data_IF_376696433072
#
_entry.id   IF_376696433072
#
_cell.length_a   1.000
_cell.length_b   1.000
_cell.length_c   1.000
_cell.angle_alpha   90.00
_cell.angle_beta   90.00
_cell.angle_gamma   90.00
#
_symmetry.space_group_name_H-M   'P 1'
#
loop_
_entity.id
_entity.type
_entity.pdbx_description
1 polymer ?
#
# COMPACT_ATOMS: atom_id res chain seq x y z
N UNK A 1 -0.57 11.21 -0.25
CA UNK A 1 0.17 10.05 -0.61
C UNK A 1 1.61 9.67 -0.46
N UNK A 2 2.53 8.50 -0.41
CA UNK A 2 3.52 8.61 -0.93
C UNK A 2 3.64 8.65 -2.53
N UNK A 3 4.96 9.58 -3.02
CA UNK A 3 5.19 9.34 -4.41
C UNK A 3 6.43 9.29 -4.51
N UNK A 4 7.40 8.35 -5.19
CA UNK A 4 8.37 8.15 -5.30
C UNK A 4 9.80 8.80 -6.38
N UNK A 5 10.82 8.85 -5.85
CA UNK A 5 11.86 9.59 -7.02
C UNK A 5 13.04 8.68 -6.70
N UNK A 6 13.49 8.10 -7.79
CA UNK A 6 15.05 7.42 -7.86
C UNK A 6 15.83 8.20 -8.16
N UNK A 7 17.00 7.85 -7.53
CA UNK A 7 18.25 8.68 -7.83
C UNK A 7 19.40 7.78 -7.73
N UNK A 8 20.55 8.24 -8.19
CA UNK A 8 21.60 7.85 -8.68
C UNK A 8 22.85 7.87 -6.96
N UNK A 9 23.12 7.07 -6.85
CA UNK A 9 24.19 7.47 -5.61
C UNK A 9 24.74 8.68 -6.14
N UNK A 10 25.59 9.37 -6.58
CA UNK A 10 25.75 10.77 -6.40
C UNK A 10 24.92 11.65 -6.31
N UNK A 11 23.70 11.48 -7.76
CA UNK A 11 22.61 12.73 -7.44
C UNK A 11 21.80 12.20 -5.52
N UNK A 12 22.41 11.18 -4.86
CA UNK A 12 21.35 11.16 -4.05
C UNK A 12 22.66 12.04 -2.60
N UNK A 13 24.00 11.69 -2.65
CA UNK A 13 25.15 12.41 -2.07
C UNK A 13 25.17 14.06 -2.00
N UNK A 14 24.34 14.47 -3.45
CA UNK A 14 24.55 16.07 -3.93
C UNK A 14 23.25 16.40 -3.17
N UNK A 15 22.25 15.93 -3.28
CA UNK A 15 20.98 16.43 -2.37
C UNK A 15 20.97 16.47 -1.24
N UNK A 16 21.95 15.45 -0.50
CA UNK A 16 22.25 15.70 1.11
C UNK A 16 23.28 16.51 1.59
N UNK A 17 23.81 16.85 0.86
CA UNK A 17 25.16 17.66 1.02
C UNK A 17 24.81 19.04 0.42
N UNK A 18 23.72 19.61 -0.51
CA UNK A 18 23.04 20.97 -0.84
C UNK A 18 21.60 21.16 0.17
N UNK A 19 21.01 20.10 0.17
CA UNK A 19 19.61 20.10 1.28
C UNK A 19 18.54 20.04 0.02
N UNK A 20 18.79 20.21 -1.18
CA UNK A 20 17.99 20.27 -2.07
C UNK A 20 18.50 20.18 -3.33
N UNK A 21 17.35 19.73 -4.26
CA UNK A 21 17.54 19.36 -5.81
C UNK A 21 16.51 19.84 -6.87
N UNK A 22 17.37 20.35 -7.97
CA UNK A 22 16.29 20.46 -8.87
C UNK A 22 15.65 19.60 -10.07
N UNK A 23 16.25 17.73 -9.39
CA UNK A 23 16.40 16.51 -9.75
C UNK A 23 17.39 16.10 -10.91
N UNK A 24 17.27 14.85 -11.46
CA UNK A 24 18.85 14.39 -12.48
C UNK A 24 18.71 15.43 -13.71
N UNK A 25 19.56 14.87 -14.48
CA UNK A 25 20.37 15.82 -15.49
C UNK A 25 18.52 15.74 -16.66
N UNK A 26 17.96 14.51 -16.90
CA UNK A 26 16.50 14.25 -17.28
C UNK A 26 15.58 15.41 -16.94
N UNK A 27 15.10 15.26 -15.29
CA UNK A 27 14.44 16.72 -14.86
C UNK A 27 15.30 17.96 -15.02
N UNK A 28 15.91 18.33 -15.88
CA UNK A 28 16.65 20.00 -15.98
C UNK A 28 16.35 19.89 -17.02
N UNK A 29 16.45 18.91 -17.98
CA UNK A 29 16.21 19.22 -19.60
C UNK A 29 14.86 19.31 -19.81
N UNK A 30 13.83 18.62 -19.15
CA UNK A 30 12.21 18.85 -19.52
C UNK A 30 11.62 19.74 -18.10
N UNK A 31 12.47 20.07 -17.30
CA UNK A 31 12.30 21.54 -16.12
C UNK A 31 11.05 20.81 -15.14
N UNK A 32 11.03 19.84 -14.69
CA UNK A 32 10.34 19.32 -13.76
C UNK A 32 11.10 17.86 -13.49
N UNK A 33 11.26 17.73 -11.92
CA UNK A 33 10.92 16.32 -11.74
C UNK A 33 10.38 15.36 -11.58
N UNK A 34 10.73 14.31 -12.32
CA UNK A 34 9.67 13.18 -12.71
C UNK A 34 9.73 12.28 -11.29
N UNK A 35 8.65 11.90 -10.98
CA UNK A 35 8.16 10.98 -9.72
C UNK A 35 7.28 10.18 -9.94
N UNK A 36 6.82 9.05 -9.42
CA UNK A 36 6.44 7.84 -9.41
C UNK A 36 5.26 7.38 -8.58
N UNK A 37 4.25 6.93 -8.87
CA UNK A 37 3.44 6.32 -7.31
C UNK A 37 4.26 5.14 -7.48
N UNK A 38 3.56 4.45 -6.11
CA UNK A 38 4.00 3.13 -6.22
C UNK A 38 3.49 1.96 -6.82
N UNK A 39 2.93 1.94 -7.52
CA UNK A 39 2.14 0.87 -8.56
C UNK A 39 3.20 1.77 -9.80
N UNK A 40 3.76 2.59 -10.51
CA UNK A 40 5.07 3.35 -10.99
C UNK A 40 6.22 2.97 -11.14
N UNK A 41 6.99 2.75 -9.95
CA UNK A 41 7.69 2.88 -9.90
C UNK A 41 8.66 1.79 -10.24
N UNK A 42 8.23 0.53 -10.55
CA UNK A 42 8.93 -0.76 -10.55
C UNK A 42 8.82 -0.81 -12.21
N UNK A 43 8.16 -0.03 -12.30
CA UNK A 43 8.23 -0.04 -14.25
C UNK A 43 8.89 1.41 -14.58
N UNK A 44 9.03 2.28 -13.67
CA UNK A 44 10.03 3.31 -13.99
C UNK A 44 11.40 2.50 -13.67
N UNK A 45 11.60 1.92 -12.59
CA UNK A 45 13.18 1.34 -12.71
C UNK A 45 13.54 0.56 -13.76
N UNK A 46 12.79 -0.82 -13.94
CA UNK A 46 12.73 -1.30 -15.17
C UNK A 46 13.38 -0.84 -16.88
N UNK A 47 13.00 0.72 -17.01
CA UNK A 47 12.82 1.41 -18.15
C UNK A 47 13.43 2.05 -18.19
N UNK A 48 14.04 2.73 -17.43
CA UNK A 48 15.24 3.92 -16.78
C UNK A 48 16.49 3.43 -16.23
N UNK A 49 16.04 2.64 -15.39
CA UNK A 49 17.43 2.23 -14.92
C UNK A 49 18.04 0.72 -14.40
N UNK A 50 17.43 -0.07 -15.41
CA UNK A 50 17.76 -1.12 -15.79
C UNK A 50 19.39 -1.77 -15.77
N UNK A 51 19.65 -2.32 -15.24
CA UNK A 51 21.07 -2.69 -14.88
C UNK A 51 22.03 -1.62 -13.71
N UNK A 52 21.67 -0.27 -13.64
CA UNK A 52 22.05 0.16 -12.84
C UNK A 52 22.05 -0.01 -11.84
N UNK A 53 23.44 0.41 -10.61
CA UNK A 53 23.69 -0.07 -8.85
C UNK A 53 23.92 1.52 -8.31
N UNK A 54 23.93 0.90 -7.40
CA UNK A 54 23.88 2.22 -6.37
C UNK A 54 22.66 3.28 -6.32
N UNK A 55 21.42 3.00 -6.83
CA UNK A 55 20.47 3.28 -6.91
C UNK A 55 20.03 4.02 -5.34
N UNK A 56 18.95 4.95 -5.34
CA UNK A 56 18.24 5.37 -4.06
C UNK A 56 16.92 5.17 -4.47
N UNK A 57 16.35 4.86 -3.78
CA UNK A 57 14.60 5.12 -3.66
C UNK A 57 13.90 6.10 -2.71
N UNK A 58 13.19 7.70 -3.02
CA UNK A 58 13.09 8.43 -1.89
C UNK A 58 11.28 8.51 -1.92
N UNK A 59 10.82 8.39 -0.66
CA UNK A 59 9.24 8.51 -0.34
C UNK A 59 9.68 10.29 -0.27
N UNK A 60 8.44 11.08 -0.79
CA UNK A 60 7.89 12.31 -0.49
C UNK A 60 6.17 11.98 -0.01
N UNK A 61 6.07 12.57 0.32
CA UNK A 61 4.36 13.02 0.62
C UNK A 61 3.81 14.16 -0.51
N UNK A 62 3.03 13.54 -1.02
CA UNK A 62 2.24 14.35 -2.03
C UNK A 62 1.97 15.86 -1.46
N UNK A 63 1.24 15.70 -0.26
CA UNK A 63 0.91 17.08 0.38
C UNK A 63 1.65 17.99 0.33
N UNK A 64 2.59 17.60 1.10
CA UNK A 64 4.02 18.17 1.29
C UNK A 64 4.51 19.01 0.41
N UNK A 65 4.46 18.49 -0.95
CA UNK A 65 4.88 19.56 -2.54
C UNK A 65 3.88 19.53 -2.95
N UNK A 66 2.48 19.80 -2.89
CA UNK A 66 1.39 19.72 -3.43
C UNK A 66 1.44 21.33 -4.41
N UNK A 67 1.92 22.61 -3.95
CA UNK A 67 1.40 23.66 -4.07
C UNK A 67 2.23 23.71 -5.86
N UNK A 68 3.30 22.93 -6.31
CA UNK A 68 4.02 22.60 -7.34
C UNK A 68 3.98 21.85 -7.61
N UNK A 69 3.49 20.37 -7.31
CA UNK A 69 2.89 18.98 -7.82
C UNK A 69 1.95 19.04 -9.11
N UNK A 70 1.80 18.42 -10.20
CA UNK A 70 1.28 18.18 -11.28
C UNK A 70 1.10 16.61 -11.63
N UNK A 71 -0.32 16.52 -11.89
CA UNK A 71 -0.75 14.65 -12.66
C UNK A 71 -0.61 15.24 -14.14
N UNK A 72 0.17 14.28 -14.62
CA UNK A 72 0.07 14.62 -16.20
C UNK A 72 -0.09 13.42 -16.63
N UNK A 73 -0.57 13.40 -18.07
CA UNK A 73 -0.07 12.23 -19.01
C UNK A 73 1.07 11.79 -19.62
N UNK A 74 1.61 10.96 -18.98
CA UNK A 74 2.65 10.40 -19.73
C UNK A 74 2.58 9.30 -20.77
N UNK A 75 3.29 9.17 -21.53
CA UNK A 75 3.18 7.79 -22.66
C UNK A 75 2.64 6.26 -22.13
N UNK A 76 1.74 6.12 -22.97
CA UNK A 76 0.77 4.45 -22.11
C UNK A 76 -0.92 5.40 -21.25
N UNK A 77 -0.88 6.74 -20.98
CA UNK A 77 -2.43 7.53 -20.65
C UNK A 77 -2.24 7.04 -19.07
N UNK A 78 -1.20 6.65 -18.37
CA UNK A 78 -1.20 6.80 -17.13
C UNK A 78 -0.49 8.18 -16.56
N UNK A 79 -1.41 8.78 -15.53
CA UNK A 79 -0.95 10.32 -14.83
C UNK A 79 0.13 10.06 -14.17
N UNK A 80 1.62 10.80 -14.47
CA UNK A 80 2.51 10.79 -13.34
C UNK A 80 2.16 12.07 -12.66
N UNK A 81 3.14 11.82 -11.21
CA UNK A 81 3.14 13.03 -10.53
C UNK A 81 4.80 13.67 -11.17
N UNK A 82 4.43 15.42 -11.37
CA UNK A 82 5.78 16.19 -11.91
C UNK A 82 6.13 17.08 -11.20
N UNK A 83 6.79 17.08 -10.44
CA UNK A 83 6.79 18.40 -9.34
C UNK A 83 8.01 20.02 -10.42
N UNK A 84 7.33 20.62 -10.15
CA UNK A 84 7.46 21.58 -10.84
C UNK A 84 8.03 23.13 -9.78
N UNK A 85 9.62 22.25 -8.75
CA UNK A 85 9.90 23.01 -7.69
C UNK A 85 10.97 22.11 -7.43
N UNK A 86 12.43 22.70 -6.68
CA UNK A 86 12.81 21.89 -6.10
C UNK A 86 12.48 20.85 -4.87
N UNK A 87 13.20 19.97 -5.21
CA UNK A 87 12.82 18.52 -3.98
C UNK A 87 13.70 19.15 -2.91
N UNK A 88 13.83 19.33 -1.58
CA UNK A 88 14.23 19.54 -0.36
C UNK A 88 14.33 18.19 0.46
N UNK A 89 15.57 17.85 0.67
CA UNK A 89 15.69 17.19 1.72
C UNK A 89 15.01 17.00 2.74
N UNK A 90 14.03 17.57 3.20
CA UNK A 90 12.94 17.76 4.48
C UNK A 90 11.69 17.34 4.07
N UNK A 91 11.19 17.60 3.01
CA UNK A 91 10.37 16.88 1.82
C UNK A 91 10.24 15.10 1.87
N UNK A 92 11.45 14.29 2.25
CA UNK A 92 11.89 13.14 1.95
C UNK A 92 11.47 12.74 3.54
N UNK A 93 10.24 11.69 3.54
CA UNK A 93 9.81 11.29 4.55
C UNK A 93 10.98 9.79 5.24
N UNK A 94 11.25 9.17 3.57
CA UNK A 94 12.47 8.17 4.05
C UNK A 94 12.77 8.06 2.62
N UNK A 95 14.70 7.56 2.64
CA UNK A 95 15.73 7.30 1.33
C UNK A 95 15.77 5.79 1.92
N UNK A 96 16.02 4.92 0.64
CA UNK A 96 16.39 3.33 0.79
C UNK A 96 17.45 3.88 0.02
N UNK A 97 18.56 2.44 -0.12
CA UNK A 97 18.98 2.13 -1.46
C UNK A 97 17.82 1.07 -2.07
N UNK A 98 18.30 1.01 -3.08
CA UNK A 98 17.44 0.44 -4.22
C UNK A 98 18.18 -0.94 -4.89
N UNK A 99 18.22 -1.95 -4.10
CA UNK A 99 19.63 -2.79 -4.59
C UNK A 99 18.95 -3.92 -6.09
N UNK A 100 19.84 -4.45 -6.90
CA UNK A 100 19.53 -4.66 -8.26
C UNK A 100 19.33 -6.23 -7.86
N UNK A 101 18.88 -7.11 -8.46
CA UNK A 101 18.86 -8.58 -8.64
C UNK A 101 18.55 -9.15 -10.27
N UNK A 102 18.64 -10.53 -10.29
CA UNK A 102 18.17 -10.99 -11.31
C UNK A 102 16.82 -10.58 -11.74
N UNK A 103 16.09 -10.47 -11.12
CA UNK A 103 14.89 -9.71 -11.76
C UNK A 103 14.16 -8.49 -11.74
N UNK A 104 15.30 -7.54 -11.77
CA UNK A 104 15.15 -5.96 -11.35
C UNK A 104 15.36 -5.64 -10.18
N UNK A 105 15.08 -4.71 -9.86
CA UNK A 105 15.60 -3.95 -8.76
C UNK A 105 14.60 -4.23 -7.48
N UNK A 106 14.86 -4.29 -6.08
CA UNK A 106 14.39 -4.76 -4.98
C UNK A 106 13.49 -3.69 -4.63
N UNK A 107 12.62 -3.55 -4.52
CA UNK A 107 11.90 -2.56 -4.05
C UNK A 107 11.26 -2.70 -2.60
N UNK A 108 10.96 -2.16 -1.75
CA UNK A 108 11.21 -1.83 -0.20
C UNK A 108 9.63 -2.05 -0.44
N UNK A 109 9.01 -3.36 0.24
CA UNK A 109 7.31 -3.71 0.83
C UNK A 109 6.40 -3.16 1.43
N UNK A 110 7.19 -1.91 1.60
CA UNK A 110 5.96 0.06 2.21
C UNK A 110 5.89 0.23 0.86
N UNK A 111 6.54 -0.30 -0.23
CA UNK A 111 5.80 0.54 -1.67
C UNK A 111 5.10 -0.11 -2.60
N UNK A 112 4.93 -1.74 -2.35
CA UNK A 112 4.47 -2.44 -3.30
C UNK A 112 3.08 -3.03 -2.26
N UNK A 113 2.58 -1.98 -1.44
CA UNK A 113 0.84 -2.22 -0.76
C UNK A 113 0.44 -3.43 -0.91
N UNK A 114 0.58 -4.35 0.21
CA UNK A 114 -0.13 -5.43 0.19
C UNK A 114 -1.47 -5.31 0.53
N UNK A 115 -2.57 -5.10 -0.72
CA UNK A 115 -4.10 -4.97 -0.56
C UNK A 115 -4.65 -6.41 -0.84
N UNK A 116 -4.19 -6.87 -1.47
CA UNK A 116 -4.78 -8.49 -1.55
C UNK A 116 -3.84 -9.46 -1.50
N UNK A 117 -4.37 -11.14 -1.80
CA UNK A 117 -3.34 -11.62 -2.14
C UNK A 117 -2.79 -12.17 -3.18
N UNK A 118 -1.35 -12.31 -2.95
CA UNK A 118 -1.19 -12.84 -4.23
C UNK A 118 -1.96 -14.25 -4.69
N UNK A 119 -1.95 -15.16 -6.01
CA UNK A 119 -2.23 -16.37 -6.16
C UNK A 119 -1.77 -17.31 -5.69
N UNK A 120 -0.35 -17.11 -4.87
CA UNK A 120 0.34 -18.20 -4.65
C UNK A 120 0.06 -18.15 -2.91
N UNK A 121 -0.04 -17.28 -2.52
CA UNK A 121 -0.87 -17.03 -1.35
C UNK A 121 -2.14 -17.43 -0.96
N UNK A 122 -3.18 -17.16 -1.73
CA UNK A 122 -4.43 -17.63 -2.11
C UNK A 122 -4.37 -19.22 -2.12
N UNK A 123 -3.62 -19.81 -2.84
CA UNK A 123 -3.31 -21.28 -3.13
C UNK A 123 -2.85 -22.12 -2.27
N UNK A 124 -2.04 -21.37 -0.98
CA UNK A 124 -1.48 -21.97 0.06
C UNK A 124 -2.35 -21.68 1.45
N UNK A 125 -3.56 -20.59 1.21
CA UNK A 125 -4.83 -20.21 1.70
C UNK A 125 -5.32 -21.98 1.77
N UNK A 126 -5.77 -22.11 0.29
CA UNK A 126 -6.66 -23.15 0.01
C UNK A 126 -6.06 -24.45 0.09
N UNK A 127 -5.22 -24.79 0.69
CA UNK A 127 -4.17 -25.90 0.79
C UNK A 127 -4.13 -26.28 2.06
N UNK A 128 -4.63 -25.30 3.28
CA UNK A 128 -4.62 -25.97 4.69
C UNK A 128 -6.28 -26.41 5.01
N UNK A 129 -6.57 -27.00 6.05
CA UNK A 129 -7.74 -27.58 6.78
C UNK A 129 -9.08 -26.47 6.34
N UNK A 130 -9.90 -26.94 5.59
CA UNK A 130 -11.23 -26.04 5.60
C UNK A 130 -12.33 -25.82 6.50
N UNK A 131 -12.47 -26.90 7.21
CA UNK A 131 -13.33 -27.58 7.82
C UNK A 131 -13.74 -27.04 9.27
N UNK A 132 -12.59 -26.37 9.47
CA UNK A 132 -12.66 -25.85 10.85
C UNK A 132 -12.36 -24.64 11.11
N UNK A 133 -13.04 -23.99 12.19
CA UNK A 133 -12.89 -22.15 12.44
C UNK A 133 -11.21 -22.11 12.17
N UNK A 134 -11.09 -20.54 12.08
CA UNK A 134 -10.22 -20.01 11.68
C UNK A 134 -10.73 -18.41 12.37
N UNK A 135 -9.22 -18.25 12.48
CA UNK A 135 -9.33 -16.23 13.39
C UNK A 135 -8.51 -15.49 12.21
N UNK A 136 -8.86 -14.63 11.18
CA UNK A 136 -8.12 -13.74 10.82
C UNK A 136 -7.87 -12.32 11.03
N UNK A 137 -6.57 -12.27 11.72
CA UNK A 137 -6.02 -11.02 12.25
C UNK A 137 -6.03 -10.26 10.85
N UNK A 138 -6.22 -9.05 10.78
CA UNK A 138 -6.30 -7.77 10.09
C UNK A 138 -5.29 -6.85 10.76
N UNK A 139 -4.48 -5.97 10.05
CA UNK A 139 -3.96 -4.88 10.43
C UNK A 139 -3.83 -4.01 8.90
N UNK A 140 -4.68 -2.97 8.76
CA UNK A 140 -4.82 -2.18 7.96
C UNK A 140 -3.95 -1.08 7.96
N UNK A 141 -3.59 -0.52 7.19
CA UNK A 141 -3.06 0.85 6.53
C UNK A 141 -3.98 1.66 5.55
N UNK A 142 -4.35 2.84 6.33
CA UNK A 142 -5.46 3.21 4.98
C UNK A 142 -4.74 4.44 4.21
N UNK A 143 -5.47 5.17 3.20
CA UNK A 143 -4.76 6.20 2.28
C UNK A 143 -5.46 7.30 2.98
N UNK A 144 -4.75 8.25 2.62
CA UNK A 144 -5.25 9.68 2.94
C UNK A 144 -6.44 9.99 2.16
N UNK A 145 -6.30 9.67 0.70
CA UNK A 145 -7.49 9.83 -0.20
C UNK A 145 -7.98 8.67 -0.71
N UNK A 146 -9.10 7.82 -0.89
CA UNK A 146 -9.41 6.83 -1.28
C UNK A 146 -8.72 6.88 -2.93
N UNK A 147 -8.70 5.67 -3.55
CA UNK A 147 -8.37 5.25 -5.62
C UNK A 147 -9.33 4.66 -6.07
N UNK A 148 -10.61 5.01 -6.25
CA UNK A 148 -11.18 4.06 -7.13
C UNK A 148 -10.84 4.46 -8.30
N UNK A 149 -11.22 3.30 -9.26
CA UNK A 149 -10.85 2.49 -10.78
C UNK A 149 -12.01 3.66 -11.31
N UNK A 150 -11.38 4.14 -12.45
CA UNK A 150 -11.89 4.74 -13.24
C UNK A 150 -13.67 4.87 -13.53
N UNK A 151 -13.85 3.24 -13.72
CA UNK A 151 -15.19 3.04 -13.81
C UNK A 151 -16.10 3.00 -12.69
N UNK A 152 -15.66 3.36 -11.54
CA UNK A 152 -16.53 3.02 -10.43
C UNK A 152 -17.13 4.38 -10.38
N UNK A 153 -18.28 4.96 -10.13
CA UNK A 153 -18.90 5.92 -9.86
C UNK A 153 -18.12 7.61 -8.92
N UNK A 154 -17.27 6.92 -7.58
CA UNK A 154 -16.51 7.62 -6.87
C UNK A 154 -15.06 8.29 -7.52
N UNK A 155 -14.86 7.89 -9.19
CA UNK A 155 -14.03 8.38 -9.18
C UNK A 155 -13.77 9.54 -9.65
N UNK A 156 -12.71 9.88 -9.44
CA UNK A 156 -11.73 11.32 -9.57
C UNK A 156 -13.31 12.07 -7.98
N UNK A 157 -13.90 11.84 -7.30
CA UNK A 157 -14.18 12.31 -6.07
C UNK A 157 -13.01 12.39 -5.00
N UNK A 158 -13.58 13.74 -3.87
CA UNK A 158 -12.37 13.77 -3.12
C UNK A 158 -13.13 12.96 -2.02
N UNK A 159 -12.72 11.32 -1.55
CA UNK A 159 -13.07 10.87 -0.71
C UNK A 159 -11.73 10.32 0.02
N UNK A 160 -12.04 10.33 1.66
CA UNK A 160 -10.93 9.42 2.24
C UNK A 160 -10.58 8.38 2.44
N UNK A 161 -9.62 7.76 2.65
CA UNK A 161 -9.98 6.30 3.15
C UNK A 161 -10.26 5.90 3.78
N UNK A 162 -10.27 6.37 4.78
CA UNK A 162 -11.41 6.45 5.96
C UNK A 162 -12.87 6.51 5.57
N UNK A 163 -13.76 7.08 4.95
CA UNK A 163 -14.66 7.13 4.49
C UNK A 163 -15.26 5.82 3.55
N UNK A 164 -14.29 5.60 2.65
CA UNK A 164 -13.94 4.08 1.73
C UNK A 164 -14.18 3.25 2.79
N UNK A 165 -12.95 3.01 3.60
CA UNK A 165 -13.30 1.58 4.26
C UNK A 165 -14.93 1.66 5.08
N UNK A 166 -14.92 2.73 5.64
CA UNK A 166 -16.44 2.68 6.49
C UNK A 166 -17.24 2.06 5.38
N UNK A 167 -17.36 2.64 4.18
CA UNK A 167 -18.30 1.93 3.18
C UNK A 167 -18.26 0.50 3.34
N UNK A 168 -17.08 0.28 3.29
CA UNK A 168 -16.82 -1.36 3.03
C UNK A 168 -17.30 -2.02 4.46
N UNK A 169 -16.92 -1.91 4.98
CA UNK A 169 -17.45 -2.39 6.28
C UNK A 169 -19.03 -2.17 6.65
N UNK A 170 -19.52 -1.38 6.37
CA UNK A 170 -21.16 -0.81 6.24
C UNK A 170 -21.70 -2.02 5.27
N UNK A 171 -21.20 -2.37 4.00
CA UNK A 171 -21.21 -3.42 2.93
C UNK A 171 -21.07 -4.76 3.38
N UNK A 172 -20.30 -5.08 3.57
CA UNK A 172 -19.63 -6.33 4.02
C UNK A 172 -20.58 -7.26 5.44
N UNK A 173 -20.56 -5.82 6.11
CA UNK A 173 -21.10 -7.12 7.68
C UNK A 173 -22.12 -7.85 7.70
N UNK A 174 -23.00 -7.60 6.98
CA UNK A 174 -24.57 -8.58 7.34
C UNK A 174 -23.91 -9.38 6.06
N UNK A 175 -23.02 -9.47 4.90
CA UNK A 175 -22.23 -10.72 4.54
C UNK A 175 -21.60 -11.88 5.52
N UNK A 176 -20.69 -11.04 6.63
CA UNK A 176 -19.93 -11.77 6.98
C UNK A 176 -21.08 -12.51 8.35
N UNK A 177 -21.62 -11.72 8.75
CA UNK A 177 -22.96 -12.20 9.57
C UNK A 177 -23.45 -13.37 9.38
N UNK A 178 -24.31 -13.02 7.79
CA UNK A 178 -24.77 -14.53 7.18
C UNK A 178 -23.71 -15.85 6.76
N UNK A 179 -22.96 -15.38 6.61
CA UNK A 179 -21.58 -16.77 7.11
C UNK A 179 -21.16 -17.38 8.14
N UNK A 180 -22.42 -16.78 9.24
CA UNK A 180 -21.39 -17.15 10.84
C UNK A 180 -20.30 -16.31 10.98
N UNK A 181 -19.58 -15.60 10.71
CA UNK A 181 -18.48 -14.56 10.80
C UNK A 181 -18.80 -13.67 12.20
N UNK A 182 -17.78 -12.97 12.54
CA UNK A 182 -17.61 -12.44 14.27
C UNK A 182 -16.13 -11.95 14.28
N UNK A 183 -16.75 -10.71 13.96
CA UNK A 183 -15.16 -9.81 14.68
C UNK A 183 -15.25 -10.14 16.27
N UNK A 184 -14.10 -10.98 16.94
CA UNK A 184 -13.63 -11.29 18.22
C UNK A 184 -13.07 -10.29 18.92
N UNK A 185 -12.25 -9.50 18.35
CA UNK A 185 -11.51 -8.78 18.55
C UNK A 185 -11.30 -7.08 17.72
N UNK A 186 -11.18 -5.87 18.53
CA UNK A 186 -10.90 -4.92 17.92
C UNK A 186 -10.02 -4.30 18.80
N UNK A 187 -8.70 -3.77 17.88
CA UNK A 187 -7.87 -2.70 19.49
C UNK A 187 -7.66 -1.57 17.90
N UNK A 188 -7.63 -0.15 19.25
CA UNK A 188 -6.82 0.78 18.56
C UNK A 188 -5.33 0.95 18.34
N UNK A 189 -4.56 1.09 17.84
CA UNK A 189 -2.76 1.42 17.21
C UNK A 189 -2.91 2.06 17.86
N UNK A 190 -1.27 2.56 19.21
CA UNK A 190 -0.80 3.25 19.40
C UNK A 190 0.71 3.47 19.45
N UNK A 191 1.42 2.71 19.49
CA UNK A 191 2.82 2.39 19.05
C UNK A 191 3.32 1.21 19.07
N UNK A 192 4.55 1.07 18.05
CA UNK A 192 5.21 -0.34 17.99
C UNK A 192 6.25 -0.09 18.82
N UNK A 193 6.63 -1.06 19.36
CA UNK A 193 7.27 -0.99 20.64
C UNK A 193 8.54 -2.05 19.57
N UNK A 194 8.51 -3.13 18.99
CA UNK A 194 9.14 -3.79 18.57
C UNK A 194 9.00 -4.20 16.95
N UNK A 195 9.85 -3.71 16.28
CA UNK A 195 8.96 -3.57 14.30
C UNK A 195 9.84 -2.31 14.02
N UNK A 196 9.27 -2.59 12.74
CA UNK A 196 10.12 -0.96 12.17
C UNK A 196 9.50 0.02 12.43
N UNK A 197 10.48 1.22 12.40
CA UNK A 197 10.02 3.04 12.65
C UNK A 197 8.97 3.11 12.04
N UNK A 198 8.36 3.99 12.44
CA UNK A 198 7.32 4.22 11.54
C UNK A 198 5.64 3.56 11.10
N UNK A 199 6.10 1.95 11.23
CA UNK A 199 4.91 0.90 11.29
C UNK A 199 3.56 1.46 11.72
N UNK A 200 2.98 1.66 11.14
CA UNK A 200 1.58 1.91 11.58
C UNK A 200 -0.07 1.20 11.39
N UNK A 201 -0.94 1.27 11.64
CA UNK A 201 -2.24 0.52 12.14
C UNK A 201 -3.14 1.32 11.76
N UNK A 202 -4.44 1.67 10.69
CA UNK A 202 -5.42 2.44 11.16
C UNK A 202 -6.39 1.96 11.43
N UNK A 203 -6.67 0.28 11.66
CA UNK A 203 -7.45 -0.77 11.44
C UNK A 203 -7.11 -1.80 12.03
N UNK A 204 -7.34 -2.41 13.59
CA UNK A 204 -6.37 -3.76 13.79
C UNK A 204 -8.17 -4.48 14.68
N UNK A 205 -8.02 -5.71 14.00
CA UNK A 205 -9.08 -6.62 14.33
C UNK A 205 -8.72 -8.44 13.99
N UNK A 206 -9.68 -8.66 14.68
CA UNK A 206 -9.62 -10.63 13.88
C UNK A 206 -10.94 -10.85 14.20
N UNK A 207 -11.13 -11.39 12.76
CA UNK A 207 -12.64 -11.50 12.12
C UNK A 207 -12.54 -13.49 12.43
N UNK A 208 -13.21 -14.04 13.61
CA UNK A 208 -13.67 -15.47 13.27
C UNK A 208 -14.39 -16.41 12.42
N UNK A 209 -14.36 -16.88 11.62
CA UNK A 209 -15.07 -17.98 10.30
C UNK A 209 -15.10 -19.31 11.13
N UNK A 210 -16.70 -19.81 10.98
CA UNK A 210 -16.92 -21.30 11.38
C UNK A 210 -15.72 -22.17 10.68
N UNK A 211 -15.43 -21.42 9.47
CA UNK A 211 -14.61 -22.61 8.69
C UNK A 211 -13.80 -21.42 7.75
N UNK A 212 -13.00 -22.56 6.78
CA UNK A 212 -12.00 -21.42 6.08
C UNK A 212 -12.85 -21.73 4.50
N UNK A 213 -14.02 -22.52 4.97
CA UNK A 213 -14.80 -22.23 3.72
C UNK A 213 -15.79 -20.97 3.46
N UNK A 214 -16.45 -20.85 4.91
CA UNK A 214 -17.26 -19.67 5.14
C UNK A 214 -16.29 -18.56 4.31
N UNK A 215 -15.25 -18.43 5.05
CA UNK A 215 -14.21 -17.08 4.31
C UNK A 215 -14.24 -17.14 2.90
N UNK A 216 -13.78 -18.11 2.16
CA UNK A 216 -14.17 -18.59 1.25
C UNK A 216 -15.53 -18.20 0.47
N UNK A 217 -16.46 -18.48 0.87
CA UNK A 217 -17.54 -18.32 0.62
C UNK A 217 -17.98 -16.59 0.46
N UNK A 218 -17.48 -15.82 1.32
CA UNK A 218 -17.29 -14.50 1.43
C UNK A 218 -16.73 -13.68 -0.13
N UNK A 219 -15.69 -14.06 -0.01
CA UNK A 219 -14.61 -13.22 -1.10
C UNK A 219 -15.22 -13.79 -2.35
N UNK A 220 -16.24 -15.22 -2.75
CA UNK A 220 -16.80 -15.42 -3.61
C UNK A 220 -18.02 -14.80 -3.97
N UNK A 221 -18.63 -14.02 -3.12
CA UNK A 221 -19.95 -13.80 -2.63
C UNK A 221 -20.16 -12.17 -3.81
N UNK A 222 -21.01 -12.23 -4.83
CA UNK A 222 -21.61 -11.64 -5.78
C UNK A 222 -21.86 -9.92 -4.61
N UNK A 223 -21.76 -9.84 -3.98
CA UNK A 223 -22.17 -8.48 -2.70
C UNK A 223 -21.01 -8.25 -2.44
N UNK A 224 -20.31 -9.42 -1.77
CA UNK A 224 -19.09 -8.80 -1.39
C UNK A 224 -18.08 -8.02 -2.75
N UNK A 225 -17.72 -8.85 -3.67
CA UNK A 225 -17.62 -8.69 -4.76
C UNK A 225 -17.66 -6.97 -5.31
N UNK A 226 -19.03 -6.61 -4.70
CA UNK A 226 -19.09 -4.83 -4.91
C UNK A 226 -18.57 -4.25 -3.93
N UNK A 227 -18.80 -4.65 -2.20
CA UNK A 227 -18.09 -4.05 -1.41
C UNK A 227 -16.58 -3.50 -1.32
N UNK A 228 -15.97 -4.74 -1.88
CA UNK A 228 -14.64 -5.20 -1.92
C UNK A 228 -13.41 -4.00 -2.65
N UNK A 229 -14.51 -3.35 -3.42
CA UNK A 229 -14.10 -1.96 -4.32
C UNK A 229 -14.03 -0.93 -3.48
N UNK A 230 -14.20 -0.83 -2.27
CA UNK A 230 -14.48 0.52 -1.34
C UNK A 230 -13.29 0.05 -0.20
N UNK A 231 -12.81 -1.50 -0.18
CA UNK A 231 -11.51 -1.77 0.56
C UNK A 231 -10.09 -1.43 -0.01
N UNK A 232 -9.88 -2.05 -1.30
CA UNK A 232 -8.98 -1.72 -2.69
C UNK A 232 -8.99 -0.16 -2.99
N UNK A 233 -10.24 0.65 -3.36
CA UNK A 233 -9.68 1.73 -2.99
C UNK A 233 -9.20 2.55 -1.56
N UNK A 234 -9.54 1.84 -0.37
CA UNK A 234 -9.05 2.49 0.78
C UNK A 234 -7.94 2.35 1.18
N UNK A 235 -7.11 0.94 1.12
CA UNK A 235 -6.43 0.32 1.48
C UNK A 235 -4.97 1.10 1.08
N UNK A 236 -4.15 1.16 2.08
CA UNK A 236 -2.23 1.48 1.72
C UNK A 236 -1.81 0.53 1.25
N UNK A 237 -1.71 -0.59 2.64
CA UNK A 237 -1.56 -1.61 2.73
C UNK A 237 -2.11 -2.50 3.77
N UNK A 238 -2.19 -3.39 3.94
CA UNK A 238 -2.46 -4.48 4.79
C UNK A 238 -1.73 -5.56 5.27
N UNK A 239 -1.95 -6.19 6.68
CA UNK A 239 -1.63 -7.74 6.76
C UNK A 239 -2.87 -8.75 7.20
N UNK A 240 -3.55 -9.49 6.64
CA UNK A 240 -4.44 -10.60 6.60
C UNK A 240 -3.63 -11.56 7.06
N UNK A 241 -3.68 -12.46 8.05
CA UNK A 241 -2.97 -13.62 8.48
C UNK A 241 -3.93 -14.39 9.03
N UNK A 242 -4.19 -16.14 8.74
CA UNK A 242 -4.81 -16.97 9.38
C UNK A 242 -4.22 -17.74 10.18
N UNK A 243 -5.11 -17.59 11.13
CA UNK A 243 -4.74 -18.37 12.40
C UNK A 243 -5.61 -19.97 12.76
N UNK A 244 -4.94 -20.64 13.59
CA UNK A 244 -6.13 -21.54 14.21
C UNK A 244 -6.57 -20.50 15.40
N UNK A 245 -7.58 -20.97 15.94
CA UNK A 245 -8.49 -20.31 17.63
C UNK A 245 -7.26 -21.25 18.27
N UNK A 246 -6.78 -20.98 19.16
CA UNK A 246 -6.13 -21.33 20.78
C UNK A 246 -7.18 -20.89 21.66
N UNK A 247 -7.01 -21.82 23.03
CA UNK A 247 -7.52 -21.40 24.08
C UNK A 247 -7.07 -20.30 24.66
N UNK A 248 -7.36 -19.65 25.34
CA UNK A 248 -7.22 -17.86 25.65
C UNK A 248 -6.46 -18.49 27.11
N UNK A 249 -5.65 -18.26 27.51
CA UNK A 249 -5.02 -18.77 28.85
C UNK A 249 -3.88 -17.11 29.56
N UNK A 250 -3.80 -17.27 30.67
CA UNK A 250 -3.14 -17.05 31.92
C UNK A 250 -0.91 -16.34 31.14
N UNK A 251 -0.42 -17.74 30.85
CA UNK A 251 0.88 -17.75 30.11
C UNK A 251 0.83 -17.29 28.45
N UNK A 252 1.97 -17.32 27.97
CA UNK A 252 2.77 -16.56 26.81
C UNK A 252 2.82 -18.41 25.55
N UNK A 253 2.41 -19.48 26.21
CA UNK A 253 2.45 -20.93 25.93
C UNK A 253 1.78 -21.80 26.10
#
# INVERSE_FOLDING_TARGET
MLIYKILRGPEWAALQSARDTAGSPDDLADGFIHLSTADQAPETAARHFAGETELWLLAIESDSVDTALKWEPSRGGGLFPHLYATLRLSDIVWARPLPDAPAGHLFPEEISGHIDPTRTQFDTFKALPRDRPIEMLNLVRLRTRAHYPESHKLAGETVSGDMAYASYGRESAPILERLGGVIVWRGSFRSVLIGPEGERWDRMFIARYPSAHAFLAMVTDPDYRRAVVHRQAAVRTSRLVRCAPAEVGTGFG
#
